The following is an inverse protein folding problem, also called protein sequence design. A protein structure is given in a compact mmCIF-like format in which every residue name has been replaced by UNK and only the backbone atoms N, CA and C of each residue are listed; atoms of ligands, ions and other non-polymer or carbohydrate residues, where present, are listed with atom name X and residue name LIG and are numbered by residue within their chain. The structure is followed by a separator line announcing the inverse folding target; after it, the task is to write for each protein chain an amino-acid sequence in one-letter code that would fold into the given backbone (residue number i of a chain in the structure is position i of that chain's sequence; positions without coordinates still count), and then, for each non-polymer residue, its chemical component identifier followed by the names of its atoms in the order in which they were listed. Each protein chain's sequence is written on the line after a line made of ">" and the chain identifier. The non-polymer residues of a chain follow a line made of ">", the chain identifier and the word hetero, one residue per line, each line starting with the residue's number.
data_IF_175649317528
#
_entry.id   IF_175649317528
#
_cell.length_a   1.000
_cell.length_b   1.000
_cell.length_c   1.000
_cell.angle_alpha   90.00
_cell.angle_beta   90.00
_cell.angle_gamma   90.00
#
_symmetry.space_group_name_H-M   'P 1'
#
loop_
_entity.id
_entity.type
_entity.pdbx_description
1 polymer ?
#
# COMPACT_ATOMS: atom_id res chain seq x y z
N UNK A 1 -11.70 -7.20 -5.85
CA UNK A 1 -10.88 -5.37 -6.11
C UNK A 1 -10.38 -4.96 -4.24
N UNK A 2 -9.50 -4.35 -4.47
CA UNK A 2 -8.54 -4.23 -3.53
C UNK A 2 -9.26 -2.72 -3.17
N UNK A 3 -9.67 -1.83 -1.72
CA UNK A 3 -10.12 -0.58 -1.99
C UNK A 3 -8.87 -0.08 -0.92
N UNK A 4 -8.51 0.92 -1.57
CA UNK A 4 -7.26 1.70 -1.11
C UNK A 4 -8.04 3.22 -0.50
N UNK A 5 -7.75 3.38 0.65
CA UNK A 5 -8.15 4.81 0.95
C UNK A 5 -6.68 5.69 2.15
N UNK A 6 -6.55 7.22 1.22
CA UNK A 6 -5.35 7.86 1.52
C UNK A 6 -5.77 8.87 2.26
N UNK A 7 -5.64 9.11 3.64
CA UNK A 7 -5.65 10.61 3.71
C UNK A 7 -4.83 11.05 4.01
N UNK A 8 -4.47 12.21 5.09
CA UNK A 8 -3.17 13.11 4.96
C UNK A 8 -2.39 12.40 6.07
N UNK A 9 -2.74 11.68 6.72
CA UNK A 9 -1.81 10.66 8.24
C UNK A 9 -2.04 9.57 8.06
N UNK A 10 -2.50 8.66 6.84
CA UNK A 10 -2.82 7.22 6.37
C UNK A 10 -2.86 6.64 4.97
N UNK A 11 -2.81 5.39 5.16
CA UNK A 11 -3.46 4.66 4.36
C UNK A 11 -3.88 3.18 4.57
N UNK A 12 -4.72 2.78 4.42
CA UNK A 12 -5.38 1.74 4.29
C UNK A 12 -6.17 1.43 2.95
N UNK A 13 -5.84 -0.20 3.18
CA UNK A 13 -5.85 -1.47 1.83
C UNK A 13 -6.58 -2.59 2.58
N UNK A 14 -8.03 -2.69 1.70
CA UNK A 14 -8.76 -3.82 2.26
C UNK A 14 -9.01 -4.68 0.99
N UNK A 15 -8.92 -6.19 0.40
CA UNK A 15 -10.09 -6.75 -0.45
C UNK A 15 -8.85 -7.56 -1.10
N UNK A 16 -9.26 -8.04 -2.16
CA UNK A 16 -8.49 -8.41 -2.91
C UNK A 16 -8.61 -8.61 -4.56
N UNK A 17 -7.63 -8.75 -5.52
CA UNK A 17 -7.86 -8.24 -6.56
C UNK A 17 -8.51 -9.10 -7.52
N UNK A 18 -8.42 -10.38 -6.81
CA UNK A 18 -9.77 -11.85 -7.30
C UNK A 18 -9.33 -12.49 -9.08
N UNK A 19 -7.75 -11.98 -8.81
CA UNK A 19 -7.29 -12.34 -10.67
C UNK A 19 -6.41 -13.72 -10.35
N UNK A 20 -6.51 -14.65 -9.68
CA UNK A 20 -6.05 -15.59 -9.14
C UNK A 20 -7.13 -16.99 -8.44
N UNK A 21 -7.80 -18.19 -9.12
CA UNK A 21 -8.51 -19.05 -8.97
C UNK A 21 -8.38 -19.54 -7.51
N UNK A 22 -7.08 -20.02 -7.76
CA UNK A 22 -6.77 -20.43 -6.35
C UNK A 22 -5.79 -20.38 -5.22
N UNK A 23 -6.33 -19.02 -4.99
CA UNK A 23 -5.67 -17.99 -3.53
C UNK A 23 -4.01 -17.61 -4.01
N UNK A 24 -3.33 -17.81 -5.55
CA UNK A 24 -2.26 -17.24 -5.45
C UNK A 24 -2.37 -16.25 -6.05
N UNK A 25 -3.26 -15.40 -5.96
CA UNK A 25 -3.60 -13.80 -6.79
C UNK A 25 -2.12 -13.08 -6.67
N UNK A 26 -1.68 -13.07 -8.07
CA UNK A 26 -0.21 -12.59 -8.74
C UNK A 26 -0.17 -10.72 -8.16
N UNK A 27 -1.65 -10.33 -8.33
CA UNK A 27 -1.73 -8.83 -8.06
C UNK A 27 -1.68 -8.42 -6.78
N UNK A 28 -2.42 -9.24 -5.91
CA UNK A 28 -2.42 -8.93 -4.16
C UNK A 28 -0.83 -9.06 -4.48
N UNK A 29 -0.32 -10.17 -4.17
CA UNK A 29 1.22 -10.24 -4.36
C UNK A 29 1.93 -9.23 -4.83
N UNK A 30 2.15 -8.84 -5.84
CA UNK A 30 2.47 -7.28 -5.99
C UNK A 30 2.18 -6.06 -5.50
N UNK A 31 0.86 -5.95 -5.11
CA UNK A 31 0.49 -4.64 -4.21
C UNK A 31 1.34 -5.07 -2.42
N UNK A 32 0.88 -6.03 -2.19
CA UNK A 32 1.47 -6.67 -0.76
C UNK A 32 2.86 -6.04 -1.33
N UNK A 33 3.53 -6.81 -1.84
CA UNK A 33 5.65 -6.50 -1.82
C UNK A 33 5.12 -5.01 -2.17
N UNK A 34 4.67 -4.27 -3.13
CA UNK A 34 5.23 -2.80 -2.86
C UNK A 34 4.87 -2.31 -1.13
N UNK A 35 3.76 -2.24 -0.56
CA UNK A 35 3.31 -1.99 0.67
C UNK A 35 3.73 -1.98 1.71
N UNK A 36 4.62 -3.47 1.53
CA UNK A 36 5.32 -4.09 2.43
C UNK A 36 7.14 -3.14 2.58
N UNK A 37 7.81 -2.95 1.33
CA UNK A 37 8.55 -2.36 1.07
C UNK A 37 8.60 -0.65 1.56
N UNK A 38 7.41 0.13 0.82
CA UNK A 38 7.11 1.27 1.86
C UNK A 38 6.88 1.01 3.27
N UNK A 39 6.50 0.26 3.94
CA UNK A 39 6.87 -0.03 5.38
C UNK A 39 7.89 0.05 6.09
N UNK A 40 8.82 -0.69 5.22
CA UNK A 40 10.10 -0.98 5.82
C UNK A 40 10.37 0.23 5.23
N UNK A 41 10.74 0.99 4.51
CA UNK A 41 11.63 1.97 3.61
C UNK A 41 11.36 3.36 4.97
N UNK A 42 10.14 3.36 5.42
CA UNK A 42 9.65 4.79 5.84
C UNK A 42 9.89 4.29 7.18
N UNK A 43 10.61 2.81 8.05
CA UNK A 43 10.92 2.69 9.50
C UNK A 43 12.48 2.67 9.03
N UNK A 44 12.61 2.54 8.39
CA UNK A 44 14.71 2.28 8.38
C UNK A 44 15.34 3.28 7.18
N UNK A 45 14.76 4.41 6.60
CA UNK A 45 15.20 5.31 5.23
C UNK A 45 14.84 6.73 6.25
N UNK A 46 13.86 6.55 6.98
CA UNK A 46 12.82 8.12 7.33
C UNK A 46 13.19 7.71 8.63
N UNK A 47 12.51 9.43 9.35
CA UNK A 47 12.57 9.56 10.99
C UNK A 47 10.95 9.48 11.19
N UNK A 48 10.31 9.31 10.08
CA UNK A 48 8.86 9.31 9.75
C UNK A 48 8.31 7.86 11.46
N UNK A 49 7.65 8.23 12.08
CA UNK A 49 6.67 7.52 12.98
C UNK A 49 5.76 6.75 12.80
N UNK A 50 6.02 5.31 12.05
CA UNK A 50 4.43 5.08 11.71
C UNK A 50 4.10 3.82 12.60
N UNK A 51 2.56 3.78 12.57
CA UNK A 51 2.17 2.49 12.94
C UNK A 51 1.70 1.77 11.69
N UNK A 52 2.23 0.43 11.58
CA UNK A 52 1.49 -0.30 10.61
C UNK A 52 0.53 -1.64 11.16
N UNK A 53 -0.70 -1.82 10.40
CA UNK A 53 -0.75 -2.97 11.01
C UNK A 53 -1.75 -3.63 10.16
N UNK A 54 -1.02 -4.90 10.05
CA UNK A 54 -1.27 -5.83 8.74
C UNK A 54 -2.09 -7.41 9.04
N UNK A 55 -3.22 -7.48 8.26
CA UNK A 55 -3.44 -8.79 8.69
C UNK A 55 -4.22 -9.36 6.85
N UNK A 56 -4.15 -10.72 6.60
CA UNK A 56 -5.35 -10.99 5.84
C UNK A 56 -5.85 -10.19 4.63
N UNK A 57 -5.40 -9.89 3.54
CA UNK A 57 -6.62 -8.93 3.08
C UNK A 57 -7.37 -7.67 3.76
N UNK A 58 -5.97 -7.06 4.31
CA UNK A 58 -6.16 -5.35 5.20
C UNK A 58 -5.00 -5.35 5.38
N UNK A 59 -4.38 -4.24 5.20
CA UNK A 59 -3.36 -3.57 5.81
C UNK A 59 -3.69 -1.98 6.33
N UNK A 60 -2.85 -1.00 7.47
CA UNK A 60 -3.44 0.25 7.68
C UNK A 60 -2.13 0.44 8.00
N UNK A 61 -1.54 1.43 7.44
CA UNK A 61 -0.30 2.25 7.79
C UNK A 61 -0.95 3.85 8.58
N UNK A 62 -0.25 4.52 9.74
CA UNK A 62 -0.77 5.43 10.20
C UNK A 62 0.63 6.42 10.36
N UNK A 63 0.56 7.85 10.68
CA UNK A 63 1.92 8.81 10.62
C UNK A 63 1.05 9.54 11.15
N UNK A 64 2.16 10.17 12.31
CA UNK A 64 1.68 11.75 12.98
C UNK A 64 2.33 13.16 11.69
N UNK A 65 3.79 12.93 11.53
CA UNK A 65 4.51 14.02 11.36
C UNK A 65 5.04 13.19 9.37
N UNK A 66 4.82 13.87 8.78
CA UNK A 66 5.49 13.41 7.46
C UNK A 66 6.69 14.16 7.39
N UNK A 67 7.53 13.35 6.48
CA UNK A 67 8.95 14.34 6.08
C UNK A 67 9.08 14.24 4.69
N UNK A 68 9.90 15.10 4.33
CA UNK A 68 9.90 15.10 2.39
C UNK A 68 10.32 13.38 2.48
N UNK A 69 11.32 13.05 2.56
CA UNK A 69 11.70 12.28 2.50
C UNK A 69 10.69 10.85 2.49
N UNK A 70 10.00 10.54 3.66
CA UNK A 70 8.79 10.08 3.94
C UNK A 70 7.73 9.97 2.77
N UNK A 71 7.88 11.67 2.22
CA UNK A 71 6.56 11.89 1.33
C UNK A 71 6.91 11.42 -0.16
N UNK A 72 8.31 11.22 -0.27
CA UNK A 72 8.49 10.89 -1.94
C UNK A 72 8.04 8.71 -1.40
N UNK A 73 8.58 8.57 -0.55
CA UNK A 73 8.67 7.24 -0.46
C UNK A 73 6.97 6.87 -0.88
N UNK A 74 6.04 7.85 -0.09
CA UNK A 74 4.61 7.24 -0.31
C UNK A 74 4.40 7.68 -1.62
N UNK A 75 4.60 9.17 -1.99
CA UNK A 75 4.26 8.99 -3.65
C UNK A 75 4.79 7.78 -4.66
N UNK A 76 6.51 7.39 -4.38
CA UNK A 76 6.70 6.14 -5.11
C UNK A 76 5.44 4.79 -4.92
N UNK A 77 5.26 5.04 -3.90
CA UNK A 77 4.41 3.53 -3.29
C UNK A 77 3.01 3.84 -4.27
N UNK A 78 2.19 4.75 -4.69
CA UNK A 78 1.51 5.44 -5.23
C UNK A 78 1.93 5.32 -6.47
N UNK A 79 2.64 5.73 -7.22
CA UNK A 79 2.79 5.19 -8.39
C UNK A 79 2.37 3.98 -8.87
N UNK A 80 3.73 3.23 -8.12
CA UNK A 80 3.60 1.69 -8.11
C UNK A 80 2.02 1.03 -7.82
N UNK A 81 1.32 1.23 -7.18
CA UNK A 81 0.14 0.39 -7.16
C UNK A 81 -0.96 1.16 -8.43
N UNK A 82 -0.84 2.74 -8.61
CA UNK A 82 -1.57 3.34 -9.92
C UNK A 82 -1.04 2.47 -11.45
N UNK A 83 0.28 1.71 -11.54
CA UNK A 83 0.56 1.32 -12.54
C UNK A 83 0.04 -0.46 -12.60
N UNK A 84 0.15 -0.87 -11.29
CA UNK A 84 -0.64 -2.04 -11.29
C UNK A 84 -1.89 -2.21 -11.68
N UNK A 85 -2.82 -0.61 -11.16
CA UNK A 85 -4.41 -0.65 -11.53
C UNK A 85 -4.46 -0.70 -12.98
N UNK A 86 -3.50 0.24 -13.31
CA UNK A 86 -3.78 0.30 -15.15
C UNK A 86 -3.41 -1.23 -16.17
N UNK A 87 -2.90 -1.67 -15.65
CA UNK A 87 -2.94 -2.75 -16.42
C UNK A 87 -3.97 -4.03 -15.81
N UNK A 88 -4.60 -4.37 -14.24
CA UNK A 88 -5.43 -5.14 -13.79
C UNK A 88 -6.34 -4.44 -13.50
N UNK A 89 -6.67 -3.30 -13.61
CA UNK A 89 -8.15 -2.48 -13.14
C UNK A 89 -8.57 -3.30 -12.05
N UNK A 90 -7.68 -3.42 -10.42
CA UNK A 90 -8.40 -4.22 -9.61
C UNK A 90 -8.48 -3.34 -8.13
N UNK A 91 -8.04 -1.99 -8.28
CA UNK A 91 -7.94 -1.23 -7.04
C UNK A 91 -8.99 -0.29 -7.32
N UNK A 92 -9.71 0.60 -6.45
CA UNK A 92 -10.94 1.11 -6.05
C UNK A 92 -10.25 1.85 -4.81
N UNK A 93 -10.31 3.69 -5.34
CA UNK A 93 -9.90 4.65 -4.26
C UNK A 93 -10.64 5.30 -3.79
N UNK A 94 -11.10 4.97 -2.41
CA UNK A 94 -11.95 5.03 -1.72
C UNK A 94 -12.39 6.70 -0.47
#
# INVERSE_FOLDING_TARGET
>A
MIKVGITENSIRMEGHAGYHRDGQDIVCSAVSALTCNLINSLENLTNVKIRAETEEGYTKIQWENMTAAGRILVDSWFLGITAINQEYNCIEFV
#
